data_IF_495371530690
#
_entry.id   IF_495371530690
#
_cell.length_a   1.000
_cell.length_b   1.000
_cell.length_c   1.000
_cell.angle_alpha   90.00
_cell.angle_beta   90.00
_cell.angle_gamma   90.00
#
_symmetry.space_group_name_H-M   'P 1'
#
loop_
_entity.id
_entity.type
_entity.pdbx_description
1 polymer ?
#
# COMPACT_ATOMS: atom_id res chain seq x y z
N UNK A 1 -13.84 -3.18 3.32
CA UNK A 1 -14.42 -4.28 2.36
C UNK A 1 -12.80 -4.53 2.87
N UNK A 2 -12.47 -6.01 3.18
CA UNK A 2 -10.88 -6.78 3.11
C UNK A 2 -10.59 -7.60 1.89
N UNK A 3 -9.23 -7.45 1.49
CA UNK A 3 -8.60 -8.46 0.27
C UNK A 3 -8.63 -9.73 1.16
N UNK A 4 -9.03 -10.21 0.09
CA UNK A 4 -9.01 -11.88 0.29
C UNK A 4 -7.41 -11.90 0.35
N UNK A 5 -6.65 -12.84 1.04
CA UNK A 5 -5.32 -13.06 0.89
C UNK A 5 -4.37 -11.73 1.42
N UNK A 6 -5.18 -11.15 2.03
CA UNK A 6 -4.39 -9.73 2.71
C UNK A 6 -4.42 -9.02 3.83
N UNK A 7 -3.63 -9.37 4.81
CA UNK A 7 -4.11 -8.67 6.00
C UNK A 7 -3.64 -7.17 6.19
N UNK A 8 -4.84 -6.17 6.10
CA UNK A 8 -4.53 -5.25 6.45
C UNK A 8 -4.05 -4.46 7.97
N UNK A 9 -3.38 -3.69 7.92
CA UNK A 9 -2.43 -3.17 9.39
C UNK A 9 -2.47 -1.73 8.87
N UNK A 10 -3.00 -1.03 10.43
CA UNK A 10 -2.58 0.32 10.47
C UNK A 10 -1.56 0.10 11.51
N UNK A 11 -0.57 0.80 10.70
CA UNK A 11 0.67 1.54 11.34
C UNK A 11 1.00 2.91 10.75
N UNK A 12 1.87 3.30 12.01
CA UNK A 12 1.56 4.95 12.52
C UNK A 12 3.30 4.85 12.45
N UNK A 13 4.31 4.84 12.01
CA UNK A 13 5.60 5.27 11.57
C UNK A 13 5.92 6.73 11.50
N UNK A 14 6.35 7.52 12.31
CA UNK A 14 7.18 8.89 12.41
C UNK A 14 5.75 9.61 11.82
N UNK A 15 4.60 9.23 12.70
CA UNK A 15 3.21 10.37 12.23
C UNK A 15 2.70 10.05 10.84
N UNK A 16 3.10 9.42 9.88
CA UNK A 16 2.37 9.19 8.79
C UNK A 16 1.27 8.15 8.91
N UNK A 17 0.51 8.20 8.40
CA UNK A 17 -0.81 7.02 8.18
C UNK A 17 -0.41 6.16 7.98
N UNK A 18 0.40 4.77 7.51
CA UNK A 18 0.35 4.15 6.08
C UNK A 18 -0.78 2.85 6.48
N UNK A 19 -1.80 2.98 5.09
CA UNK A 19 -1.85 1.84 5.24
C UNK A 19 -1.45 0.12 4.50
N UNK A 20 -1.08 -0.36 5.64
CA UNK A 20 -0.13 -1.51 4.91
C UNK A 20 -1.44 -2.54 4.77
N UNK A 21 -0.93 -3.28 3.83
CA UNK A 21 -1.31 -4.90 3.56
C UNK A 21 -0.24 -5.48 3.43
N UNK A 22 -0.45 -6.44 4.23
CA UNK A 22 0.55 -7.77 4.20
C UNK A 22 -0.58 -9.26 3.61
N UNK A 23 0.11 -9.47 2.42
CA UNK A 23 0.23 -11.02 2.06
C UNK A 23 -0.09 -12.15 2.68
N UNK A 24 -0.79 -12.82 2.66
CA UNK A 24 -0.82 -13.75 3.37
C UNK A 24 0.28 -14.75 3.37
N UNK A 25 0.79 -15.00 2.48
CA UNK A 25 1.51 -16.04 1.85
C UNK A 25 3.28 -15.37 2.70
N UNK A 26 3.13 -14.06 3.26
CA UNK A 26 3.89 -13.18 3.58
C UNK A 26 4.98 -12.73 2.58
N UNK A 27 5.07 -13.11 1.01
CA UNK A 27 6.00 -12.28 0.51
C UNK A 27 5.83 -11.09 -0.16
N UNK A 28 4.53 -10.20 -0.03
CA UNK A 28 4.39 -8.88 -0.61
C UNK A 28 3.30 -7.78 0.29
N UNK A 29 3.97 -6.73 0.44
CA UNK A 29 4.09 -5.59 1.48
C UNK A 29 3.30 -4.53 0.47
N UNK A 30 2.19 -4.36 0.70
CA UNK A 30 1.59 -2.45 0.53
C UNK A 30 1.40 -1.54 1.00
N UNK A 31 2.16 -0.60 0.61
CA UNK A 31 2.04 0.75 1.46
C UNK A 31 1.60 1.84 0.98
N UNK A 32 0.35 2.57 1.60
CA UNK A 32 0.22 3.50 1.56
C UNK A 32 0.87 4.86 2.19
N UNK A 33 1.33 5.82 0.97
CA UNK A 33 2.58 6.59 2.46
C UNK A 33 1.31 7.90 2.05
N UNK A 34 1.11 8.94 3.49
CA UNK A 34 0.83 10.23 3.59
C UNK A 34 1.99 10.96 3.12
N UNK A 35 2.68 11.47 2.26
CA UNK A 35 2.88 12.88 2.04
C UNK A 35 2.48 14.10 2.41
N UNK A 36 1.08 13.89 3.00
CA UNK A 36 0.28 15.45 2.74
C UNK A 36 0.57 16.12 4.07
N UNK A 37 1.35 15.83 4.53
CA UNK A 37 1.81 16.48 5.70
C UNK A 37 3.55 17.51 5.69
N UNK A 38 4.02 17.14 4.47
CA UNK A 38 4.56 18.03 3.86
C UNK A 38 4.24 19.02 2.69
N UNK A 39 3.05 18.45 2.37
CA UNK A 39 2.41 18.84 1.37
C UNK A 39 2.91 18.41 -0.25
N UNK A 40 3.16 16.86 0.13
CA UNK A 40 3.07 15.84 -0.96
C UNK A 40 2.04 15.32 -1.46
N UNK A 41 1.94 14.45 -2.10
CA UNK A 41 0.85 13.65 -2.38
C UNK A 41 0.85 12.11 -1.76
N UNK A 42 -0.36 11.54 -1.31
CA UNK A 42 -0.38 10.31 -1.18
C UNK A 42 0.76 9.28 -2.68
N UNK A 43 1.41 8.37 -1.70
CA UNK A 43 2.07 7.63 -2.87
C UNK A 43 1.87 6.25 -2.16
N UNK A 44 1.74 5.10 -3.46
CA UNK A 44 1.45 3.75 -3.51
C UNK A 44 2.67 2.74 -3.48
N UNK A 45 3.03 2.42 -2.84
CA UNK A 45 3.99 1.26 -2.94
C UNK A 45 3.99 -0.11 -3.11
N UNK A 46 4.51 -0.72 -3.42
CA UNK A 46 4.23 -2.60 -3.28
C UNK A 46 5.94 -2.57 -2.87
N UNK A 47 6.18 -4.14 -2.05
CA UNK A 47 7.15 -4.48 -1.60
C UNK A 47 7.49 -5.91 -1.83
N UNK A 48 8.26 -6.31 -2.67
CA UNK A 48 8.38 -8.06 -2.36
C UNK A 48 9.87 -8.31 -1.73
N UNK A 49 9.44 -9.30 -1.30
CA UNK A 49 10.39 -9.86 -0.11
C UNK A 49 11.29 -11.05 -1.16
N UNK A 50 10.32 -11.70 -1.58
CA UNK A 50 10.95 -12.81 -2.66
C UNK A 50 11.95 -12.14 -3.91
N UNK A 51 12.26 -11.19 -3.73
CA UNK A 51 13.07 -10.15 -5.37
C UNK A 51 13.94 -8.90 -4.65
N UNK A 52 13.13 -8.68 -3.14
CA UNK A 52 14.02 -7.38 -2.83
C UNK A 52 13.86 -6.27 -3.26
N UNK A 53 12.85 -5.82 -3.89
CA UNK A 53 12.19 -4.67 -4.84
C UNK A 53 11.02 -3.66 -4.77
N UNK A 54 11.09 -2.49 -4.39
CA UNK A 54 10.07 -1.71 -4.44
C UNK A 54 9.33 -1.37 -6.09
N UNK A 55 8.29 -1.52 -5.93
CA UNK A 55 7.17 -1.14 -7.33
C UNK A 55 6.61 0.23 -7.16
N UNK A 56 6.93 0.73 -7.37
CA UNK A 56 5.98 2.46 -7.79
C UNK A 56 4.57 2.31 -8.11
N UNK A 57 3.18 2.27 -7.54
CA UNK A 57 2.16 2.06 -8.07
C UNK A 57 1.52 3.62 -8.53
N UNK A 58 2.49 4.77 -8.27
CA UNK A 58 1.95 6.01 -8.42
C UNK A 58 1.55 6.92 -7.03
N UNK A 59 1.23 7.93 -7.98
CA UNK A 59 0.99 9.34 -6.66
C UNK A 59 -0.28 10.22 -6.51
N UNK A 60 -1.26 10.01 -5.92
CA UNK A 60 -2.67 10.68 -5.91
C UNK A 60 -2.62 11.76 -4.94
N UNK A 61 -3.86 12.95 -5.24
CA UNK A 61 -3.84 13.65 -4.12
C UNK A 61 -4.80 13.39 -3.34
N UNK A 62 -5.42 12.03 -2.95
CA UNK A 62 -6.82 12.22 -2.01
C UNK A 62 -6.35 10.02 -1.27
N UNK A 63 -6.37 10.67 -0.26
CA UNK A 63 -6.06 9.14 0.01
C UNK A 63 -7.04 7.62 -0.15
N UNK A 64 -8.19 7.82 -0.65
CA UNK A 64 -9.25 7.34 -0.88
C UNK A 64 -9.26 6.64 -2.02
N UNK A 65 -8.52 8.03 -3.23
CA UNK A 65 -7.57 6.91 -4.61
C UNK A 65 -6.37 6.15 -4.34
N UNK A 66 -5.32 6.58 -3.25
CA UNK A 66 -4.27 5.63 -3.05
C UNK A 66 -4.75 4.27 -2.33
N UNK A 67 -5.83 4.34 -1.60
CA UNK A 67 -6.38 3.18 -0.83
C UNK A 67 -7.30 2.32 -2.14
N UNK A 68 -7.37 2.56 -3.05
CA UNK A 68 -8.80 2.11 -4.02
C UNK A 68 -7.51 1.39 -5.36
N UNK A 69 -6.21 2.43 -5.70
CA UNK A 69 -5.20 1.87 -6.22
C UNK A 69 -4.52 0.90 -5.83
N UNK A 70 -4.16 1.02 -4.30
CA UNK A 70 -3.52 -0.28 -3.65
C UNK A 70 -4.28 -1.44 -3.71
N UNK A 71 -5.92 -1.91 -3.44
CA UNK A 71 -6.48 -2.51 -3.59
C UNK A 71 -6.79 -3.42 -4.68
N UNK A 72 -7.07 -2.34 -5.62
CA UNK A 72 -7.06 -2.58 -7.33
C UNK A 72 -5.61 -3.92 -7.68
N UNK A 73 -4.61 -3.49 -7.17
CA UNK A 73 -3.30 -3.86 -7.44
C UNK A 73 -3.36 -5.33 -6.70
N UNK A 74 -3.90 -5.48 -6.20
CA UNK A 74 -3.88 -6.24 -4.88
C UNK A 74 -4.77 -7.87 -5.10
N UNK A 75 -6.13 -7.48 -5.89
CA UNK A 75 -7.13 -7.66 -6.23
C UNK A 75 -6.78 -8.57 -7.54
N UNK A 76 -5.88 -7.74 -8.70
CA UNK A 76 -5.26 -7.99 -10.10
C UNK A 76 -4.42 -8.68 -10.49
N UNK A 77 -3.57 -8.69 -8.90
CA UNK A 77 -2.38 -9.47 -8.88
C UNK A 77 -2.88 -11.55 -8.16
N UNK A 78 -3.90 -11.41 -7.98
CA UNK A 78 -4.19 -12.66 -6.98
C UNK A 78 -5.21 -13.67 -7.97
N UNK A 79 -5.07 -12.90 -9.07
CA UNK A 79 -5.38 -13.61 -10.12
C UNK A 79 -4.86 -14.31 -11.76
#
# INVERSE_FOLDING_TARGET
>A
MGMDGWTRRRDLEGGKQVCIWLEEEGTRELYVEDGSYKGDPYAVWVYDDATDEWTDLGEFEAVEVAVDRAMEWATADAG
#
